data_IF_195626862735
#
_entry.id   IF_195626862735
#
_cell.length_a   1.000
_cell.length_b   1.000
_cell.length_c   1.000
_cell.angle_alpha   90.00
_cell.angle_beta   90.00
_cell.angle_gamma   90.00
#
_symmetry.space_group_name_H-M   'P 1'
#
loop_
_entity.id
_entity.type
_entity.pdbx_description
1 polymer ?
#
# COMPACT_ATOMS: atom_id res chain seq x y z
N UNK A 1 -4.43 -14.76 33.95
CA UNK A 1 -4.39 -13.91 32.94
C UNK A 1 -5.85 -14.39 32.46
N UNK A 2 -6.28 -15.65 31.52
CA UNK A 2 -7.14 -16.55 31.36
C UNK A 2 -8.11 -16.75 32.48
N UNK A 3 -7.85 -17.00 33.45
CA UNK A 3 -8.78 -17.74 34.58
C UNK A 3 -9.46 -16.58 35.21
N UNK A 4 -9.24 -15.19 35.19
CA UNK A 4 -9.51 -14.18 35.38
C UNK A 4 -10.53 -13.78 34.89
N UNK A 5 -9.88 -13.60 33.69
CA UNK A 5 -11.53 -13.16 32.33
C UNK A 5 -12.22 -14.02 32.18
N UNK A 6 -11.70 -15.77 32.57
CA UNK A 6 -13.11 -16.66 32.70
C UNK A 6 -13.89 -16.43 33.92
N UNK A 7 -12.98 -16.10 34.60
CA UNK A 7 -14.37 -16.04 36.15
C UNK A 7 -15.05 -14.82 36.18
N UNK A 8 -14.64 -13.85 35.11
CA UNK A 8 -15.25 -12.24 35.06
C UNK A 8 -16.28 -12.47 33.94
N UNK A 9 -16.15 -13.29 33.13
CA UNK A 9 -16.91 -13.85 31.97
C UNK A 9 -17.79 -14.35 32.08
N UNK A 10 -17.71 -15.65 32.27
CA UNK A 10 -18.25 -17.05 32.55
C UNK A 10 -18.12 -18.22 31.32
N UNK A 11 -16.80 -17.62 30.56
CA UNK A 11 -16.57 -18.64 29.67
C UNK A 11 -15.49 -18.57 29.80
N UNK A 12 -15.33 -20.53 28.85
CA UNK A 12 -13.45 -20.88 29.30
C UNK A 12 -12.95 -19.99 28.21
N UNK A 13 -12.06 -18.50 29.04
CA UNK A 13 -11.20 -18.33 28.15
C UNK A 13 -9.95 -18.55 27.56
N UNK A 14 -9.54 -19.60 28.20
CA UNK A 14 -8.20 -20.45 28.28
C UNK A 14 -8.48 -21.36 26.96
N UNK A 15 -9.38 -22.31 27.00
CA UNK A 15 -9.97 -23.07 25.93
C UNK A 15 -9.44 -22.19 24.64
N UNK A 16 -10.58 -20.87 24.49
CA UNK A 16 -10.65 -20.10 23.71
C UNK A 16 -9.54 -19.66 23.19
N UNK A 17 -8.10 -19.33 23.96
CA UNK A 17 -7.25 -19.02 23.53
C UNK A 17 -6.25 -19.44 22.95
N UNK A 18 -6.35 -20.71 23.52
CA UNK A 18 -5.18 -22.07 23.24
C UNK A 18 -5.21 -22.13 21.82
N UNK A 19 -6.55 -22.04 20.86
CA UNK A 19 -6.59 -22.32 19.39
C UNK A 19 -5.73 -20.91 18.84
N UNK A 20 -5.60 -19.82 19.10
CA UNK A 20 -4.77 -18.33 18.78
C UNK A 20 -3.68 -18.31 19.51
N UNK A 21 -2.94 -19.12 20.26
CA UNK A 21 -1.76 -19.07 20.91
C UNK A 21 -0.68 -20.11 20.42
N UNK A 22 -1.62 -21.34 21.00
CA UNK A 22 -0.78 -22.85 20.49
C UNK A 22 -0.14 -23.06 18.87
N UNK A 23 -1.10 -22.30 17.80
CA UNK A 23 -0.43 -22.33 16.34
C UNK A 23 -0.53 -21.35 15.47
N UNK A 24 0.58 -20.79 14.79
CA UNK A 24 1.32 -19.77 14.09
C UNK A 24 0.10 -19.50 12.99
N UNK A 25 -0.44 -18.24 12.76
CA UNK A 25 -1.31 -17.75 11.65
C UNK A 25 -2.57 -17.23 12.27
N UNK A 26 -3.19 -16.66 11.41
CA UNK A 26 -5.05 -16.29 12.01
C UNK A 26 -5.82 -16.74 10.59
N UNK A 27 -7.20 -16.97 10.57
CA UNK A 27 -8.07 -17.43 9.69
C UNK A 27 -8.42 -16.34 8.69
N UNK A 28 -8.80 -16.89 7.29
CA UNK A 28 -9.96 -16.34 6.52
C UNK A 28 -11.45 -17.36 6.74
N UNK A 29 -12.40 -16.51 6.86
CA UNK A 29 -13.65 -16.74 7.33
C UNK A 29 -14.01 -16.39 5.64
N UNK A 30 -14.58 -17.35 5.06
CA UNK A 30 -15.37 -17.33 3.98
C UNK A 30 -16.86 -17.63 3.86
N UNK A 31 -17.34 -16.76 3.15
CA UNK A 31 -18.88 -16.74 3.88
C UNK A 31 -19.66 -16.37 2.22
N UNK A 32 -20.38 -17.37 2.16
CA UNK A 32 -20.95 -17.32 0.71
C UNK A 32 -22.81 -18.17 1.16
N UNK A 33 -23.88 -17.89 0.46
CA UNK A 33 -25.10 -18.36 0.30
C UNK A 33 -25.37 -19.26 -1.09
N UNK A 34 -25.25 -20.24 -0.75
CA UNK A 34 -25.60 -21.45 -2.03
C UNK A 34 -27.13 -22.43 -1.43
N UNK A 35 -27.92 -22.43 -2.64
CA UNK A 35 -29.36 -23.42 -2.03
C UNK A 35 -30.22 -22.54 -0.94
N UNK A 36 -30.19 -21.41 -0.79
CA UNK A 36 -30.72 -21.07 1.06
C UNK A 36 -29.93 -21.22 2.11
N UNK A 37 -28.47 -21.75 2.01
CA UNK A 37 -27.96 -21.98 3.12
C UNK A 37 -26.55 -20.99 2.95
N UNK A 38 -26.78 -20.69 4.55
CA UNK A 38 -25.12 -19.56 4.61
C UNK A 38 -24.49 -20.55 4.75
N UNK A 39 -23.48 -20.64 3.94
CA UNK A 39 -22.25 -21.56 4.55
C UNK A 39 -20.77 -20.63 4.61
N UNK A 40 -20.05 -21.15 5.73
CA UNK A 40 -19.00 -20.52 6.43
C UNK A 40 -17.90 -21.42 6.23
N UNK A 41 -16.84 -21.01 5.94
CA UNK A 41 -15.74 -22.05 5.53
C UNK A 41 -14.66 -21.11 6.14
N UNK A 42 -13.64 -21.72 7.59
CA UNK A 42 -12.56 -21.64 7.71
C UNK A 42 -11.18 -21.88 7.23
N UNK A 43 -10.32 -21.22 6.75
CA UNK A 43 -9.04 -21.38 6.47
C UNK A 43 -7.83 -20.82 7.20
N UNK A 44 -6.70 -21.27 6.96
CA UNK A 44 -5.51 -20.09 7.36
C UNK A 44 -5.26 -19.75 6.47
N UNK A 45 -4.61 -18.00 6.48
CA UNK A 45 -4.16 -17.04 5.60
C UNK A 45 -3.44 -17.15 5.48
N UNK A 46 -2.97 -17.56 3.98
CA UNK A 46 -1.60 -17.35 3.55
C UNK A 46 -0.77 -16.50 2.15
N UNK A 47 0.29 -15.94 1.87
CA UNK A 47 0.88 -14.89 0.85
C UNK A 47 1.58 -16.45 0.40
N UNK A 48 1.43 -16.53 -0.91
CA UNK A 48 2.60 -17.42 -1.76
C UNK A 48 2.06 -19.26 -1.47
N UNK A 49 3.14 -19.57 -2.12
CA UNK A 49 2.76 -21.03 -1.75
C UNK A 49 2.86 -21.94 -0.52
N UNK A 50 2.05 -22.31 0.28
CA UNK A 50 2.36 -22.99 1.10
C UNK A 50 1.62 -24.41 1.03
N UNK A 51 1.60 -25.00 2.73
CA UNK A 51 1.13 -26.21 3.03
C UNK A 51 -0.08 -26.02 3.77
N UNK A 52 -1.20 -26.22 3.33
CA UNK A 52 -2.37 -26.08 4.00
C UNK A 52 -2.22 -27.56 5.10
N UNK A 53 -1.86 -27.40 6.76
CA UNK A 53 -2.01 -28.06 7.67
C UNK A 53 -3.66 -27.60 8.00
N UNK A 54 -4.62 -27.88 7.91
CA UNK A 54 -5.82 -27.86 8.28
C UNK A 54 -6.12 -27.65 9.28
N UNK A 55 -5.31 -26.26 9.78
CA UNK A 55 -5.56 -25.34 11.06
C UNK A 55 -7.25 -24.68 11.10
N UNK A 56 -7.74 -24.90 12.37
CA UNK A 56 -8.63 -24.27 12.55
C UNK A 56 -8.87 -23.37 14.36
N UNK A 57 -9.46 -22.30 14.06
CA UNK A 57 -9.80 -21.23 15.19
C UNK A 57 -11.18 -21.50 15.90
N UNK A 58 -11.22 -21.31 17.27
CA UNK A 58 -12.00 -20.45 17.78
C UNK A 58 -12.62 -19.26 17.73
N UNK A 59 -13.80 -19.24 16.24
CA UNK A 59 -13.55 -17.75 15.67
C UNK A 59 -14.90 -17.40 16.21
N UNK A 60 -14.57 -16.53 16.80
CA UNK A 60 -15.50 -15.29 17.37
C UNK A 60 -16.51 -14.46 15.93
N UNK A 61 -17.69 -15.12 15.57
CA UNK A 61 -18.42 -14.40 14.72
C UNK A 61 -18.79 -13.32 14.56
N UNK A 62 -18.83 -12.64 15.92
CA UNK A 62 -19.34 -10.85 15.78
C UNK A 62 -19.98 -10.40 14.78
N UNK A 63 -21.07 -11.46 14.46
CA UNK A 63 -22.40 -10.93 13.53
C UNK A 63 -23.45 -9.83 13.88
N UNK A 64 -23.62 -8.79 12.51
CA UNK A 64 -24.83 -7.92 13.26
C UNK A 64 -25.64 -8.71 13.09
N UNK A 65 -26.06 -9.58 12.73
CA UNK A 65 -27.77 -10.01 12.40
C UNK A 65 -27.56 -11.41 14.13
N UNK A 66 -28.53 -11.61 14.19
CA UNK A 66 -29.76 -11.85 15.37
C UNK A 66 -29.73 -13.60 14.76
N UNK A 67 -29.32 -14.73 15.64
CA UNK A 67 -29.79 -15.70 15.27
C UNK A 67 -28.56 -16.58 14.35
N UNK A 68 -27.46 -15.91 14.49
CA UNK A 68 -25.70 -16.63 14.14
C UNK A 68 -25.19 -17.50 15.45
N UNK A 69 -24.51 -18.32 15.36
CA UNK A 69 -23.94 -18.98 16.98
C UNK A 69 -22.94 -17.85 17.04
N UNK A 70 -22.45 -17.56 17.97
CA UNK A 70 -21.46 -16.70 18.81
C UNK A 70 -19.56 -16.75 17.88
N UNK A 71 -19.43 -18.14 17.42
CA UNK A 71 -18.38 -18.60 17.60
C UNK A 71 -18.20 -19.95 15.98
N UNK A 72 -17.38 -20.25 15.71
CA UNK A 72 -16.99 -20.65 14.25
C UNK A 72 -16.61 -21.93 14.75
N UNK A 73 -16.49 -23.22 15.10
CA UNK A 73 -15.40 -23.86 15.92
C UNK A 73 -14.87 -25.27 14.68
N UNK A 74 -15.62 -25.60 13.85
CA UNK A 74 -15.24 -26.03 12.69
C UNK A 74 -14.67 -25.73 11.70
N UNK A 75 -14.55 -26.46 10.46
CA UNK A 75 -13.53 -25.85 8.97
C UNK A 75 -15.01 -25.37 8.75
N UNK A 76 -16.20 -25.90 8.50
CA UNK A 76 -17.25 -25.35 7.98
C UNK A 76 -18.42 -25.68 9.02
N UNK A 77 -19.31 -24.84 8.73
CA UNK A 77 -21.09 -24.90 9.34
C UNK A 77 -21.81 -24.21 8.30
N UNK A 78 -22.86 -24.90 8.45
CA UNK A 78 -24.10 -25.08 7.17
C UNK A 78 -25.07 -24.38 8.31
N UNK A 79 -25.73 -23.41 8.04
CA UNK A 79 -27.24 -22.18 8.51
C UNK A 79 -28.48 -22.30 7.03
N UNK A 80 -29.23 -23.45 7.35
CA UNK A 80 -30.42 -23.51 6.17
C UNK A 80 -31.68 -21.89 6.46
N UNK A 81 -32.12 -21.75 5.68
CA UNK A 81 -33.15 -20.83 5.51
C UNK A 81 -32.17 -19.34 5.33
N UNK A 82 -31.16 -19.07 4.79
CA UNK A 82 -31.22 -18.02 4.64
C UNK A 82 -32.10 -16.83 4.15
N UNK A 83 -33.01 -16.79 3.61
CA UNK A 83 -34.11 -16.08 3.45
C UNK A 83 -34.93 -15.54 4.57
N UNK A 84 -35.35 -16.64 5.31
CA UNK A 84 -35.93 -16.62 6.56
C UNK A 84 -34.94 -15.55 7.79
N UNK A 85 -33.45 -16.04 7.75
CA UNK A 85 -32.62 -15.37 8.57
C UNK A 85 -32.86 -14.11 8.19
N UNK A 86 -32.32 -13.64 7.02
CA UNK A 86 -32.31 -12.18 6.54
C UNK A 86 -33.68 -11.55 6.15
N UNK A 87 -34.98 -11.93 6.94
CA UNK A 87 -35.82 -11.18 7.11
C UNK A 87 -36.30 -10.91 8.44
N UNK A 88 -35.74 -11.28 9.10
CA UNK A 88 -35.57 -10.95 10.81
C UNK A 88 -35.04 -10.30 11.03
N UNK A 89 -33.82 -9.57 10.34
CA UNK A 89 -32.89 -8.67 10.49
C UNK A 89 -32.64 -7.65 9.52
N UNK A 90 -31.69 -6.93 9.44
CA UNK A 90 -31.70 -5.30 8.80
C UNK A 90 -29.75 -5.31 8.24
N UNK A 91 -30.20 -4.95 6.81
CA UNK A 91 -28.56 -4.32 6.66
C UNK A 91 -28.13 -5.42 5.62
N UNK A 92 -26.97 -5.50 5.05
CA UNK A 92 -25.77 -6.22 4.80
C UNK A 92 -25.64 -7.36 5.83
N UNK A 93 -25.72 -8.84 5.50
CA UNK A 93 -24.67 -9.57 7.03
C UNK A 93 -23.56 -9.33 6.45
N UNK A 94 -22.70 -8.93 7.93
CA UNK A 94 -21.62 -8.64 8.33
C UNK A 94 -20.85 -9.53 9.58
N UNK A 95 -19.68 -10.05 9.52
CA UNK A 95 -19.30 -10.59 10.46
C UNK A 95 -18.08 -9.57 11.32
N UNK A 96 -17.22 -9.79 12.31
CA UNK A 96 -16.12 -9.18 12.82
C UNK A 96 -16.82 -7.44 13.42
N UNK A 97 -17.92 -7.77 13.27
CA UNK A 97 -18.45 -6.17 13.50
C UNK A 97 -17.28 -5.23 14.59
N UNK A 98 -16.99 -3.95 14.43
CA UNK A 98 -16.27 -3.17 14.76
C UNK A 98 -14.66 -3.71 14.59
N UNK A 99 -14.33 -4.25 13.89
CA UNK A 99 -12.95 -5.51 13.63
C UNK A 99 -12.30 -5.45 14.95
N UNK A 100 -12.65 -6.13 16.06
CA UNK A 100 -12.23 -6.95 17.27
C UNK A 100 -11.61 -8.01 16.86
N UNK A 101 -11.50 -8.82 16.63
CA UNK A 101 -11.19 -9.82 16.16
C UNK A 101 -10.65 -10.42 15.14
N UNK A 102 -8.79 -10.85 15.25
CA UNK A 102 -7.96 -11.03 14.32
C UNK A 102 -8.31 -12.22 12.78
N UNK A 103 -8.90 -12.10 12.15
CA UNK A 103 -9.03 -12.70 11.19
C UNK A 103 -9.82 -11.92 9.77
N UNK A 104 -10.10 -12.35 8.51
CA UNK A 104 -9.54 -11.93 7.52
C UNK A 104 -11.20 -12.52 6.85
N UNK A 105 -12.69 -11.66 6.43
CA UNK A 105 -13.63 -11.54 6.28
C UNK A 105 -13.71 -12.31 4.13
N UNK A 106 -14.09 -13.56 3.73
CA UNK A 106 -14.14 -13.67 2.49
C UNK A 106 -16.05 -13.78 1.94
N UNK A 107 -16.56 -12.00 1.93
CA UNK A 107 -17.68 -12.67 1.12
C UNK A 107 -17.84 -12.51 0.09
N UNK A 108 -18.70 -14.07 -0.76
CA UNK A 108 -18.45 -14.23 -1.75
C UNK A 108 -20.11 -14.10 -2.26
N UNK A 109 -20.47 -13.76 -4.34
CA UNK A 109 -21.31 -13.38 -4.44
C UNK A 109 -22.48 -12.76 -3.97
N UNK A 110 -24.04 -12.56 -3.58
CA UNK A 110 -25.11 -12.05 -3.09
C UNK A 110 -24.34 -11.05 -1.29
N UNK A 111 -23.60 -12.00 -0.45
CA UNK A 111 -23.28 -11.36 0.55
C UNK A 111 -22.49 -10.32 0.13
N UNK A 112 -21.22 -10.61 -0.70
CA UNK A 112 -20.44 -8.90 -1.07
C UNK A 112 -21.07 -8.19 -1.96
N UNK A 113 -22.15 -8.60 -2.88
CA UNK A 113 -22.86 -7.32 -3.29
C UNK A 113 -23.89 -6.95 -2.76
N UNK A 114 -24.72 -7.49 -1.72
CA UNK A 114 -25.40 -6.62 -0.57
C UNK A 114 -24.57 -5.85 0.05
N UNK A 115 -23.18 -5.96 0.62
CA UNK A 115 -22.40 -5.26 1.11
C UNK A 115 -21.59 -3.97 0.62
N UNK A 116 -21.63 -4.09 -0.80
CA UNK A 116 -21.09 -2.91 -1.89
C UNK A 116 -22.20 -1.91 -2.45
N UNK A 117 -23.49 -2.85 -2.10
CA UNK A 117 -24.94 -1.89 -2.30
C UNK A 117 -25.24 -0.92 -1.13
N UNK A 118 -24.85 -0.99 0.12
CA UNK A 118 -24.45 -0.28 1.04
C UNK A 118 -23.55 0.12 1.87
N UNK A 119 -21.99 0.33 1.11
CA UNK A 119 -20.98 0.63 1.91
C UNK A 119 -20.88 1.57 2.20
N UNK A 120 -21.34 2.59 1.22
CA UNK A 120 -21.51 4.04 1.67
C UNK A 120 -22.33 4.59 3.04
N UNK A 121 -23.31 3.49 3.29
CA UNK A 121 -24.11 3.66 4.52
C UNK A 121 -23.29 3.42 5.82
N UNK A 122 -21.89 2.83 5.73
CA UNK A 122 -21.27 2.22 6.78
C UNK A 122 -20.69 3.00 7.49
N UNK A 123 -19.93 2.79 9.08
CA UNK A 123 -18.99 3.51 9.45
C UNK A 123 -17.80 3.32 8.90
N UNK A 124 -16.72 4.48 9.03
CA UNK A 124 -15.38 4.32 8.43
C UNK A 124 -14.79 3.25 8.73
N UNK A 125 -14.37 2.90 10.02
CA UNK A 125 -14.56 1.32 10.35
C UNK A 125 -14.34 0.30 9.60
N UNK A 126 -15.89 0.39 9.46
CA UNK A 126 -16.08 -0.54 8.49
C UNK A 126 -16.31 -0.99 7.26
N UNK A 127 -16.00 0.30 6.66
CA UNK A 127 -15.43 0.82 4.93
C UNK A 127 -14.16 0.28 5.27
N UNK A 128 -13.46 0.39 6.09
CA UNK A 128 -11.88 0.29 6.01
C UNK A 128 -11.51 -1.17 5.88
N UNK A 129 -12.31 -1.86 6.98
CA UNK A 129 -12.13 -3.34 6.93
C UNK A 129 -12.71 -3.99 5.56
N UNK A 130 -13.70 -3.46 4.69
CA UNK A 130 -14.06 -3.64 3.70
C UNK A 130 -12.75 -4.26 2.64
N UNK A 131 -12.37 -2.96 2.57
CA UNK A 131 -11.19 -2.44 1.90
C UNK A 131 -9.86 -3.18 1.91
N UNK A 132 -9.48 -2.86 2.94
CA UNK A 132 -8.07 -4.41 3.42
C UNK A 132 -8.61 -5.26 3.87
N UNK A 133 -9.70 -6.00 4.00
CA UNK A 133 -9.77 -7.31 3.83
C UNK A 133 -10.00 -8.07 2.25
N UNK A 134 -10.44 -7.27 1.39
CA UNK A 134 -10.54 -7.87 -0.27
C UNK A 134 -9.35 -7.37 -0.94
N UNK A 135 -8.31 -6.32 -0.29
CA UNK A 135 -6.66 -5.94 -0.77
C UNK A 135 -5.86 -7.35 -0.10
N UNK A 136 -6.15 -7.51 1.28
CA UNK A 136 -5.33 -8.85 1.20
C UNK A 136 -6.03 -9.92 0.81
N UNK A 137 -6.90 -10.37 0.19
CA UNK A 137 -7.48 -11.38 0.05
C UNK A 137 -6.86 -11.81 -1.74
N UNK A 138 -6.56 -10.33 -2.03
CA UNK A 138 -5.93 -9.98 -3.78
C UNK A 138 -4.64 -10.47 -3.56
N UNK A 139 -4.00 -9.88 -2.07
CA UNK A 139 -2.55 -10.12 -2.26
C UNK A 139 -1.89 -11.46 -1.94
N UNK A 140 -2.89 -12.44 -1.66
CA UNK A 140 -2.85 -13.66 -1.70
C UNK A 140 -3.51 -14.58 -2.64
N UNK A 141 -4.21 -14.11 -4.00
CA UNK A 141 -4.36 -14.63 -4.73
C UNK A 141 -6.08 -15.39 -4.19
N UNK A 142 -6.65 -15.34 -3.69
CA UNK A 142 -7.92 -15.48 -3.12
C UNK A 142 -8.81 -15.10 -3.92
N UNK A 143 -8.77 -13.84 -4.57
CA UNK A 143 -9.40 -13.24 -5.27
C UNK A 143 -8.79 -12.63 -6.36
N UNK A 144 -9.05 -11.75 -7.12
CA UNK A 144 -8.36 -10.88 -8.33
C UNK A 144 -8.07 -10.00 -7.69
N UNK A 145 -6.95 -8.99 -8.34
CA UNK A 145 -7.31 -7.35 -8.15
C UNK A 145 -7.91 -6.71 -8.98
N UNK A 146 -8.64 -6.87 -10.11
CA UNK A 146 -9.27 -6.10 -10.47
C UNK A 146 -10.75 -6.22 -9.91
N UNK A 147 -11.19 -6.93 -9.11
CA UNK A 147 -12.11 -7.02 -8.19
C UNK A 147 -12.34 -6.02 -7.06
N UNK A 148 -11.11 -5.56 -7.19
CA UNK A 148 -11.18 -4.16 -5.90
C UNK A 148 -11.52 -2.90 -6.79
N UNK A 149 -11.51 -2.71 -7.94
CA UNK A 149 -11.56 -1.18 -8.51
C UNK A 149 -12.97 -1.20 -8.17
N UNK A 150 -14.50 -2.05 -8.56
CA UNK A 150 -15.47 -1.77 -8.24
C UNK A 150 -16.06 -1.50 -6.67
N UNK A 151 -14.71 -2.08 -6.27
CA UNK A 151 -15.03 -1.49 -4.30
C UNK A 151 -14.75 0.06 -3.85
N UNK A 152 -13.65 0.57 -4.64
CA UNK A 152 -13.02 2.12 -4.23
C UNK A 152 -13.76 2.89 -5.23
N UNK A 153 -14.28 2.63 -6.50
CA UNK A 153 -15.47 3.25 -7.17
C UNK A 153 -16.69 3.74 -5.89
N UNK A 154 -17.18 2.96 -5.17
CA UNK A 154 -18.19 3.15 -4.47
C UNK A 154 -17.56 4.23 -3.24
N UNK A 155 -16.41 4.37 -3.25
CA UNK A 155 -15.83 5.16 -2.04
C UNK A 155 -15.53 6.99 -2.74
N UNK A 156 -15.67 7.30 -3.65
CA UNK A 156 -15.34 8.57 -4.77
C UNK A 156 -15.77 9.45 -3.81
N UNK A 157 -16.51 9.89 -2.75
CA UNK A 157 -17.08 10.94 -2.23
C UNK A 157 -16.32 10.75 -0.62
N UNK A 158 -16.14 9.89 0.03
CA UNK A 158 -15.36 9.83 1.21
C UNK A 158 -14.37 10.39 1.73
N UNK A 159 -14.56 11.26 3.05
CA UNK A 159 -13.55 12.14 3.85
C UNK A 159 -12.96 11.47 4.80
N UNK A 160 -12.99 10.18 5.19
CA UNK A 160 -12.37 9.99 6.69
C UNK A 160 -11.04 9.55 6.44
N UNK A 161 -9.75 9.59 6.77
CA UNK A 161 -8.38 9.77 6.51
C UNK A 161 -8.51 8.26 6.63
N UNK A 162 -9.25 7.23 6.97
CA UNK A 162 -9.32 5.67 7.88
C UNK A 162 -9.54 5.09 5.94
N UNK A 163 -10.50 5.96 4.68
CA UNK A 163 -11.10 5.18 4.20
C UNK A 163 -10.38 5.80 3.25
N UNK A 164 -9.84 6.85 2.87
CA UNK A 164 -9.06 7.22 2.13
C UNK A 164 -7.67 6.70 1.59
N UNK A 165 -7.11 6.65 2.82
CA UNK A 165 -5.91 6.20 2.98
C UNK A 165 -6.34 4.46 2.56
N UNK A 166 -7.08 4.01 3.07
CA UNK A 166 -7.06 2.72 2.81
C UNK A 166 -7.20 2.34 0.79
N UNK A 167 -8.30 3.13 0.66
CA UNK A 167 -8.93 3.59 -0.93
C UNK A 167 -7.09 3.80 -1.78
N UNK A 168 -6.18 4.65 -1.26
CA UNK A 168 -4.49 4.77 -2.08
C UNK A 168 -3.51 3.44 -1.50
N UNK A 169 -3.90 2.52 -0.22
CA UNK A 169 -3.37 1.54 -0.66
C UNK A 169 -3.81 0.47 -2.03
N UNK A 170 -5.47 0.37 -1.88
CA UNK A 170 -5.56 -0.28 -3.18
C UNK A 170 -4.72 -0.01 -4.49
N UNK A 171 -4.71 1.73 -4.83
CA UNK A 171 -4.27 2.26 -5.86
C UNK A 171 -3.33 1.94 -5.96
N UNK A 172 -2.18 1.77 -4.76
CA UNK A 172 -1.07 1.72 -5.49
C UNK A 172 -0.67 0.12 -5.38
N UNK A 173 -1.55 -0.99 -4.66
CA UNK A 173 -1.55 -1.86 -5.24
C UNK A 173 -1.81 -2.25 -6.69
N UNK A 174 -2.48 -1.30 -7.53
CA UNK A 174 -3.05 -1.86 -9.15
C UNK A 174 -1.71 -1.13 -9.76
N UNK A 175 -1.21 0.01 -9.37
CA UNK A 175 -0.02 0.22 -9.93
C UNK A 175 0.98 -0.16 -10.92
N UNK A 176 1.35 -1.54 -9.92
CA UNK A 176 2.04 -2.65 -10.49
C UNK A 176 1.91 -3.37 -11.70
N UNK A 177 0.50 -3.18 -12.32
CA UNK A 177 0.33 -3.66 -13.17
C UNK A 177 0.07 -2.56 -14.40
N UNK A 178 0.46 -1.50 -14.29
CA UNK A 178 0.18 -0.43 -15.04
C UNK A 178 1.69 -0.25 -15.56
N UNK A 179 1.93 0.10 -17.05
CA UNK A 179 3.25 -0.07 -17.66
C UNK A 179 3.14 1.49 -18.00
N UNK A 180 4.40 2.31 -17.76
CA UNK A 180 4.67 3.64 -18.62
C UNK A 180 3.84 3.92 -19.85
N UNK A 181 3.49 4.94 -20.21
CA UNK A 181 3.13 5.34 -21.62
C UNK A 181 2.06 4.73 -22.32
N UNK A 182 1.37 3.57 -21.19
CA UNK A 182 0.06 2.41 -21.75
C UNK A 182 -0.77 3.10 -21.61
N UNK A 183 -1.76 3.20 -23.00
CA UNK A 183 -3.57 3.41 -22.45
C UNK A 183 -4.01 3.33 -21.09
N UNK A 184 -3.26 2.31 -20.28
CA UNK A 184 -4.06 1.23 -18.74
C UNK A 184 -3.37 3.01 -18.00
N UNK A 185 -2.44 3.36 -18.18
CA UNK A 185 -1.70 4.54 -17.27
C UNK A 185 -2.76 5.70 -17.45
N UNK A 186 -3.41 6.01 -18.64
CA UNK A 186 -4.02 6.79 -18.81
C UNK A 186 -5.04 7.13 -17.68
N UNK A 187 -5.53 5.73 -18.68
CA UNK A 187 -7.17 4.95 -17.83
C UNK A 187 -6.95 5.32 -15.87
N UNK A 188 -5.94 4.28 -15.58
CA UNK A 188 -5.06 4.48 -14.25
C UNK A 188 -5.32 6.08 -13.72
N UNK A 189 -4.80 6.59 -14.42
CA UNK A 189 -4.36 8.37 -13.87
C UNK A 189 -6.09 9.01 -13.86
N UNK A 190 -6.73 8.51 -14.88
CA UNK A 190 -8.48 8.98 -14.25
C UNK A 190 -8.79 8.54 -13.40
N UNK A 191 -8.94 7.59 -13.33
CA UNK A 191 -8.95 6.86 -11.70
C UNK A 191 -8.85 7.78 -10.63
N UNK A 192 -7.80 7.68 -10.54
CA UNK A 192 -6.74 8.42 -9.63
C UNK A 192 -7.54 9.75 -9.28
N UNK A 193 -7.56 10.39 -10.15
CA UNK A 193 -8.33 11.79 -10.12
C UNK A 193 -9.34 11.91 -9.64
N UNK A 194 -10.42 10.74 -10.16
CA UNK A 194 -12.05 10.91 -10.07
C UNK A 194 -11.79 10.40 -8.66
N UNK A 195 -11.04 9.63 -8.27
CA UNK A 195 -11.37 9.32 -6.56
C UNK A 195 -10.87 9.91 -5.76
N UNK A 196 -9.99 11.50 -6.09
CA UNK A 196 -9.00 12.26 -5.30
C UNK A 196 -10.23 13.80 -5.42
N UNK A 197 -10.73 13.85 -6.43
CA UNK A 197 -11.25 15.28 -6.89
C UNK A 197 -12.45 15.50 -5.54
N UNK A 198 -13.22 14.97 -4.95
CA UNK A 198 -14.39 15.71 -3.68
C UNK A 198 -13.46 15.66 -2.42
N UNK A 199 -12.28 14.87 -2.58
CA UNK A 199 -11.83 15.92 -1.39
C UNK A 199 -10.50 17.06 -2.14
N UNK A 200 -10.40 17.36 -3.30
CA UNK A 200 -9.60 17.76 -3.49
C UNK A 200 -10.37 19.34 -3.86
N UNK A 201 -11.66 19.38 -4.37
CA UNK A 201 -12.23 20.19 -3.84
C UNK A 201 -12.94 21.03 -2.48
N UNK A 202 -12.97 20.20 -2.13
CA UNK A 202 -13.18 20.20 -0.48
C UNK A 202 -12.24 21.40 0.34
N UNK A 203 -11.04 20.40 0.37
CA UNK A 203 -9.68 20.40 1.08
C UNK A 203 -9.28 21.86 0.38
N UNK A 204 -8.29 21.98 -1.07
CA UNK A 204 -7.57 22.19 -1.79
C UNK A 204 -5.84 22.44 -1.59
N UNK A 205 -4.92 23.13 -1.74
CA UNK A 205 -3.74 23.18 -1.03
C UNK A 205 -3.72 24.24 0.00
N UNK A 206 -4.51 25.14 0.59
CA UNK A 206 -4.53 25.80 1.58
C UNK A 206 -5.22 25.21 2.98
N UNK A 207 -4.90 25.35 3.82
CA UNK A 207 -5.87 24.85 5.55
C UNK A 207 -7.09 26.25 5.65
N UNK A 208 -8.07 25.85 6.00
CA UNK A 208 -8.89 26.37 6.08
C UNK A 208 -9.65 26.33 7.74
N UNK A 209 -10.08 27.58 8.27
CA UNK A 209 -10.40 27.14 9.32
C UNK A 209 -11.59 26.46 9.68
N UNK A 210 -11.82 26.04 10.70
CA UNK A 210 -12.78 24.51 11.37
C UNK A 210 -12.41 23.35 10.78
N UNK A 211 -10.84 23.29 9.84
CA UNK A 211 -10.87 21.91 9.31
C UNK A 211 -10.08 21.15 10.48
N UNK A 212 -10.82 19.62 10.39
CA UNK A 212 -9.67 18.77 11.65
C UNK A 212 -8.70 18.39 11.36
N UNK A 213 -7.69 17.46 12.30
CA UNK A 213 -6.38 16.89 11.95
C UNK A 213 -6.45 16.43 10.65
N UNK A 214 -7.59 15.33 10.71
CA UNK A 214 -7.60 14.00 9.62
C UNK A 214 -7.57 14.95 8.15
N UNK A 215 -8.46 16.07 7.81
CA UNK A 215 -8.60 17.01 6.71
C UNK A 215 -7.28 17.19 6.29
N UNK A 216 -5.87 17.32 7.33
CA UNK A 216 -4.76 17.93 6.71
C UNK A 216 -3.82 16.39 6.32
N UNK A 217 -4.49 15.27 6.35
CA UNK A 217 -3.59 13.79 6.09
C UNK A 217 -4.55 14.17 4.92
N UNK A 218 -5.68 14.02 5.11
CA UNK A 218 -6.21 13.96 3.43
C UNK A 218 -5.77 14.26 2.53
N UNK A 219 -5.36 16.00 2.58
CA UNK A 219 -5.20 16.98 1.85
C UNK A 219 -3.86 16.36 1.33
N UNK A 220 -3.02 15.56 2.25
CA UNK A 220 -1.94 15.17 1.68
C UNK A 220 -1.94 14.24 0.91
N UNK A 221 -2.58 13.26 1.40
CA UNK A 221 -2.91 12.17 0.02
C UNK A 221 -3.34 12.40 -1.13
N UNK A 222 -4.47 13.51 -1.34
CA UNK A 222 -5.21 13.47 -2.51
C UNK A 222 -4.39 14.46 -3.50
N UNK A 223 -3.65 15.37 -2.83
CA UNK A 223 -2.98 16.66 -3.58
C UNK A 223 -1.56 15.17 -4.43
N UNK A 224 -0.83 14.86 -3.62
CA UNK A 224 0.17 13.47 -3.90
C UNK A 224 -0.87 12.82 -5.11
N UNK A 225 -1.78 12.37 -5.13
CA UNK A 225 -2.49 11.82 -5.89
C UNK A 225 -2.68 12.38 -6.91
N UNK A 226 -3.40 14.23 -7.30
CA UNK A 226 -3.23 14.22 -8.36
C UNK A 226 -2.36 14.84 -9.16
N UNK A 227 -1.51 15.47 -8.68
CA UNK A 227 0.30 15.77 -9.14
C UNK A 227 1.01 14.67 -9.97
N UNK A 228 0.27 13.19 -8.76
CA UNK A 228 1.83 12.11 -9.23
C UNK A 228 0.52 11.88 -10.69
N UNK A 229 -1.04 11.98 -11.18
CA UNK A 229 -1.96 11.31 -11.91
C UNK A 229 -1.57 12.58 -13.08
N UNK A 230 -0.69 13.66 -12.99
CA UNK A 230 -0.65 15.11 -13.76
C UNK A 230 -1.91 15.91 -13.79
N UNK A 231 -3.00 15.61 -13.13
CA UNK A 231 -4.20 16.73 -12.75
C UNK A 231 -3.80 18.32 -13.28
N UNK A 232 -4.49 18.79 -14.46
CA UNK A 232 -3.80 20.12 -14.68
C UNK A 232 -4.65 20.81 -13.47
N UNK A 233 -5.24 21.58 -13.29
CA UNK A 233 -5.77 22.31 -11.62
C UNK A 233 -4.67 21.85 -10.56
N UNK A 234 -3.96 20.71 -10.05
CA UNK A 234 -3.23 20.56 -9.49
C UNK A 234 -2.00 21.02 -9.53
N UNK A 235 -1.78 20.66 -10.79
CA UNK A 235 -0.25 20.97 -11.62
C UNK A 235 -0.21 22.46 -11.16
N UNK A 236 -1.27 23.34 -11.98
CA UNK A 236 -0.80 24.60 -12.21
C UNK A 236 -1.12 25.38 -10.83
N UNK A 237 -1.75 24.57 -9.69
CA UNK A 237 -1.93 25.54 -8.51
C UNK A 237 -0.53 25.13 -7.93
N UNK A 238 0.14 24.26 -7.86
CA UNK A 238 1.44 23.92 -7.22
C UNK A 238 2.82 25.07 -7.87
N UNK A 239 2.13 25.13 -8.78
CA UNK A 239 3.11 26.13 -9.77
C UNK A 239 3.13 27.07 -9.27
N UNK A 240 1.54 27.89 -8.99
CA UNK A 240 1.52 29.38 -8.42
C UNK A 240 1.81 29.27 -7.05
N UNK A 241 2.05 28.15 -6.41
CA UNK A 241 2.27 27.94 -5.13
C UNK A 241 4.04 28.17 -5.06
N UNK A 242 5.06 27.34 -5.59
CA UNK A 242 6.11 27.36 -6.01
C UNK A 242 6.58 28.73 -6.13
N UNK A 243 6.09 29.52 -7.62
CA UNK A 243 6.96 30.70 -7.70
C UNK A 243 6.77 31.29 -6.47
N UNK A 244 5.67 31.96 -5.58
CA UNK A 244 5.56 32.58 -4.80
C UNK A 244 6.99 32.09 -3.71
N UNK A 245 7.20 31.49 -3.60
CA UNK A 245 8.26 30.68 -2.56
C UNK A 245 9.57 30.47 -3.01
N UNK A 246 10.26 30.89 -4.24
CA UNK A 246 11.03 30.26 -5.20
C UNK A 246 12.75 30.89 -4.78
N UNK A 247 12.31 31.92 -4.02
CA UNK A 247 13.00 32.34 -3.03
C UNK A 247 13.78 31.54 -1.66
N UNK A 248 12.74 30.98 -1.46
CA UNK A 248 12.78 30.34 0.06
C UNK A 248 11.95 28.97 0.08
N UNK A 249 12.56 27.77 -0.85
CA UNK A 249 11.77 26.71 -0.75
C UNK A 249 11.35 26.37 0.70
N UNK A 250 12.17 26.50 1.88
CA UNK A 250 11.83 25.84 3.34
C UNK A 250 10.62 26.26 3.77
N UNK A 251 10.28 27.49 3.50
CA UNK A 251 9.07 28.36 3.51
C UNK A 251 7.56 27.45 3.06
N UNK A 252 7.99 26.83 2.04
CA UNK A 252 6.90 26.22 1.49
C UNK A 252 6.01 25.30 2.24
N UNK A 253 4.48 25.09 2.59
CA UNK A 253 3.72 24.46 3.63
C UNK A 253 3.66 23.19 3.55
N UNK A 254 4.86 23.09 5.07
CA UNK A 254 5.34 21.45 5.22
C UNK A 254 4.80 20.14 4.73
N UNK A 255 3.47 20.58 4.91
CA UNK A 255 2.59 19.04 4.80
C UNK A 255 2.26 19.23 3.37
N UNK A 256 2.45 19.57 2.33
CA UNK A 256 2.57 19.70 1.05
C UNK A 256 3.57 19.92 0.22
N UNK A 257 4.89 20.58 1.11
CA UNK A 257 6.10 20.76 -0.10
C UNK A 257 6.67 19.71 -0.71
N UNK A 258 6.87 18.28 -0.21
CA UNK A 258 7.08 16.85 -0.97
C UNK A 258 6.31 17.35 -2.44
N UNK A 259 5.29 17.50 -2.75
CA UNK A 259 4.38 17.36 -3.59
C UNK A 259 4.52 18.63 -4.72
N UNK A 260 4.50 19.53 -3.92
CA UNK A 260 5.12 21.00 -5.14
C UNK A 260 6.49 21.02 -5.77
N UNK A 261 7.42 20.03 -4.72
CA UNK A 261 9.10 19.74 -5.56
C UNK A 261 8.95 18.98 -6.66
N UNK A 262 8.04 17.46 -6.39
CA UNK A 262 7.62 17.11 -6.85
C UNK A 262 7.60 17.34 -8.23
N UNK A 263 6.64 18.56 -8.38
CA UNK A 263 5.42 18.88 -9.32
C UNK A 263 6.27 19.56 -10.21
N UNK A 264 7.56 20.25 -9.45
CA UNK A 264 8.77 21.07 -10.27
C UNK A 264 9.39 20.27 -11.11
N UNK A 265 10.01 19.14 -10.60
CA UNK A 265 10.84 18.00 -11.16
C UNK A 265 10.36 18.29 -12.11
N UNK A 266 8.74 17.05 -12.28
CA UNK A 266 8.35 16.35 -13.32
C UNK A 266 7.70 17.11 -14.43
N UNK A 267 7.51 18.17 -14.27
CA UNK A 267 6.89 19.75 -15.48
C UNK A 267 8.14 20.29 -15.85
N UNK A 268 9.01 20.73 -15.03
CA UNK A 268 10.24 21.99 -15.27
C UNK A 268 11.12 21.53 -15.08
N UNK A 269 11.68 20.69 -15.13
CA UNK A 269 13.28 20.29 -14.90
C UNK A 269 14.12 20.78 -15.47
N UNK A 270 15.44 21.77 -14.99
CA UNK A 270 16.52 22.58 -15.72
C UNK A 270 17.45 22.24 -14.58
N UNK A 271 18.47 22.24 -14.95
CA UNK A 271 20.02 22.20 -14.39
C UNK A 271 19.81 23.21 -12.93
N UNK A 272 19.17 24.29 -13.50
CA UNK A 272 19.06 25.75 -12.45
C UNK A 272 17.94 24.82 -11.24
N UNK A 273 17.40 24.21 -11.36
CA UNK A 273 16.68 23.68 -10.46
C UNK A 273 17.27 22.88 -9.63
N UNK A 274 17.80 21.78 -10.40
CA UNK A 274 18.33 21.04 -9.36
C UNK A 274 19.53 21.25 -8.97
N UNK A 275 20.10 22.14 -9.25
CA UNK A 275 21.09 22.71 -8.25
C UNK A 275 20.56 23.51 -6.98
N UNK A 276 19.64 24.13 -7.51
CA UNK A 276 18.85 24.87 -6.47
C UNK A 276 18.51 23.66 -5.23
N UNK A 277 17.84 22.76 -5.31
CA UNK A 277 17.49 21.64 -4.85
C UNK A 277 18.81 20.89 -4.23
N UNK A 278 19.64 20.88 -4.32
CA UNK A 278 21.29 19.77 -4.10
C UNK A 278 21.61 21.39 -3.00
N UNK A 279 21.59 22.03 -3.40
CA UNK A 279 21.95 23.49 -2.70
C UNK A 279 21.36 22.86 -1.28
N UNK A 280 20.21 23.50 -1.57
CA UNK A 280 19.31 23.38 -0.16
C UNK A 280 19.31 22.22 0.47
N UNK A 281 19.39 20.65 -0.05
CA UNK A 281 19.84 19.47 0.61
C UNK A 281 21.02 19.98 1.72
N UNK A 282 21.62 20.44 1.44
CA UNK A 282 23.58 20.41 1.92
C UNK A 282 23.70 21.84 2.69
N UNK A 283 22.63 22.60 2.54
CA UNK A 283 22.58 23.76 3.89
C UNK A 283 21.42 23.97 4.50
N UNK A 284 20.22 22.78 4.47
CA UNK A 284 19.35 23.05 5.47
C UNK A 284 19.37 22.42 6.39
N UNK A 285 19.09 22.36 7.70
CA UNK A 285 19.40 21.96 9.42
C UNK A 285 17.84 21.03 9.35
N UNK A 286 16.83 21.43 8.51
CA UNK A 286 15.54 20.60 8.86
C UNK A 286 15.66 19.29 7.78
N UNK A 287 15.99 18.36 8.56
CA UNK A 287 15.60 16.61 8.14
C UNK A 287 14.49 16.39 7.22
N UNK A 288 13.62 16.55 7.46
CA UNK A 288 11.98 16.88 6.55
C UNK A 288 12.08 17.35 5.14
N UNK A 289 12.65 18.09 5.25
CA UNK A 289 12.93 19.09 4.35
C UNK A 289 14.44 18.30 3.45
N UNK A 290 15.24 18.56 3.88
CA UNK A 290 16.34 17.19 3.23
C UNK A 290 15.84 16.34 2.54
N UNK A 291 14.66 15.21 3.28
CA UNK A 291 13.98 14.18 2.92
C UNK A 291 13.16 14.48 1.67
N UNK A 292 12.48 15.47 1.32
CA UNK A 292 11.64 16.14 0.95
C UNK A 292 12.04 16.57 -0.61
N UNK A 293 13.35 16.73 -0.65
CA UNK A 293 14.28 17.14 -1.68
C UNK A 293 14.81 16.21 -2.80
N UNK A 294 15.46 15.35 -1.76
CA UNK A 294 16.07 13.95 -2.29
C UNK A 294 15.10 13.09 -3.09
N UNK A 295 13.56 13.42 -2.02
CA UNK A 295 12.37 12.20 -2.93
C UNK A 295 12.10 12.95 -4.11
N UNK A 296 12.02 14.38 -4.05
CA UNK A 296 11.78 15.17 -5.19
C UNK A 296 12.43 15.11 -6.10
N UNK A 297 14.17 14.39 -6.35
CA UNK A 297 15.02 15.09 -7.20
C UNK A 297 15.02 13.44 -7.87
N UNK A 298 14.34 12.37 -6.91
CA UNK A 298 14.08 11.02 -7.62
C UNK A 298 13.13 10.72 -8.78
N UNK A 299 12.11 11.92 -9.19
CA UNK A 299 11.13 12.08 -9.87
C UNK A 299 12.05 12.16 -11.36
N UNK A 300 13.51 12.78 -11.67
CA UNK A 300 14.23 13.16 -12.91
C UNK A 300 13.89 12.12 -13.99
N UNK A 301 14.19 13.09 -14.86
CA UNK A 301 13.90 12.18 -16.40
C UNK A 301 14.76 12.56 -16.95
N UNK A 302 15.91 13.25 -16.41
CA UNK A 302 17.38 13.57 -17.29
C UNK A 302 18.47 13.10 -16.49
N UNK A 303 19.04 12.39 -17.85
CA UNK A 303 19.97 11.56 -17.34
C UNK A 303 21.53 12.44 -16.84
N UNK A 304 21.76 13.61 -17.15
CA UNK A 304 22.53 14.39 -16.27
C UNK A 304 22.43 14.99 -14.94
N UNK A 305 21.16 14.71 -15.01
CA UNK A 305 20.87 14.98 -13.52
C UNK A 305 20.66 13.87 -12.55
N UNK A 306 20.84 12.97 -13.15
CA UNK A 306 20.61 11.32 -12.60
C UNK A 306 22.04 11.15 -12.62
N UNK A 307 22.94 11.53 -13.27
CA UNK A 307 24.42 11.37 -13.11
C UNK A 307 25.14 11.95 -12.24
N UNK A 308 24.37 13.09 -11.59
CA UNK A 308 24.68 14.14 -10.95
C UNK A 308 24.44 13.41 -9.53
N UNK A 309 23.55 13.14 -9.27
CA UNK A 309 22.66 12.63 -7.98
C UNK A 309 23.39 11.43 -7.53
N UNK A 310 23.85 10.66 -8.67
CA UNK A 310 24.69 9.53 -8.15
C UNK A 310 25.93 10.05 -8.05
N UNK A 311 26.73 11.11 -8.13
CA UNK A 311 27.75 11.31 -7.99
C UNK A 311 28.15 11.89 -6.55
N UNK A 312 26.56 12.92 -6.31
CA UNK A 312 26.72 12.94 -5.05
C UNK A 312 26.42 12.33 -4.14
N UNK A 313 26.19 10.85 -4.12
CA UNK A 313 25.54 10.12 -3.38
C UNK A 313 27.27 9.48 -2.77
N UNK A 314 28.13 9.35 -3.30
CA UNK A 314 29.31 9.13 -2.83
C UNK A 314 29.96 10.18 -2.30
N UNK A 315 29.76 11.77 -2.29
CA UNK A 315 30.41 12.31 -1.52
C UNK A 315 29.40 12.15 -0.01
N UNK A 316 30.39 12.37 0.70
CA UNK A 316 29.93 12.53 2.09
C UNK A 316 29.77 13.91 3.29
N UNK A 317 30.47 14.82 2.05
CA UNK A 317 29.47 16.11 2.73
C UNK A 317 28.54 16.62 2.47
N UNK A 318 27.74 15.98 1.44
CA UNK A 318 26.89 15.75 0.76
C UNK A 318 25.78 15.20 0.96
N UNK A 319 25.89 13.87 0.95
CA UNK A 319 24.92 12.26 1.21
C UNK A 319 25.48 12.03 2.97
N UNK A 320 24.90 12.11 3.91
CA UNK A 320 25.33 11.48 5.13
C UNK A 320 25.04 9.81 4.96
N UNK A 321 25.94 9.02 4.78
CA UNK A 321 25.57 7.25 5.04
C UNK A 321 24.42 7.29 5.57
N UNK A 322 23.88 7.11 6.49
CA UNK A 322 22.39 6.95 7.42
C UNK A 322 21.21 7.77 6.26
N UNK A 323 21.53 8.51 5.53
CA UNK A 323 20.31 9.38 4.45
C UNK A 323 20.32 8.39 3.09
N UNK A 324 21.45 7.37 2.90
CA UNK A 324 21.75 6.65 1.85
C UNK A 324 20.68 6.44 1.15
N UNK A 325 20.33 4.74 2.30
CA UNK A 325 19.11 3.89 1.66
C UNK A 325 18.01 4.38 1.91
N UNK A 326 17.43 5.12 2.68
CA UNK A 326 15.93 5.87 2.97
C UNK A 326 15.54 6.66 1.84
N UNK A 327 16.38 7.90 1.83
CA UNK A 327 16.13 9.27 1.54
C UNK A 327 16.47 9.01 0.09
N UNK A 328 17.51 8.34 -0.47
CA UNK A 328 18.03 8.29 -1.97
C UNK A 328 17.59 7.07 -2.71
N UNK A 329 18.11 6.13 -2.50
CA UNK A 329 18.43 4.74 -3.06
C UNK A 329 16.51 4.19 -3.01
N UNK A 330 15.99 4.20 -1.96
CA UNK A 330 14.83 4.09 -2.44
C UNK A 330 13.97 4.57 -2.93
N UNK A 331 13.75 5.61 -3.12
CA UNK A 331 12.97 6.69 -4.25
C UNK A 331 13.34 6.40 -5.57
N UNK A 332 15.31 6.48 -6.08
CA UNK A 332 14.92 6.24 -6.72
C UNK A 332 14.95 4.42 -7.11
N UNK A 333 14.79 3.74 -6.92
CA UNK A 333 14.46 2.67 -7.75
C UNK A 333 12.83 2.55 -7.97
N UNK A 334 11.96 3.40 -7.20
CA UNK A 334 10.30 2.88 -7.18
C UNK A 334 10.47 4.18 -8.64
N UNK A 335 11.37 4.64 -9.62
CA UNK A 335 10.50 5.41 -10.56
C UNK A 335 11.10 5.07 -11.61
N UNK A 336 10.58 4.64 -12.81
CA UNK A 336 10.82 3.58 -13.72
C UNK A 336 12.02 3.81 -14.41
N UNK A 337 12.40 5.44 -15.13
CA UNK A 337 13.06 6.18 -15.84
C UNK A 337 14.70 6.12 -14.77
N UNK A 338 14.92 6.02 -13.44
CA UNK A 338 16.04 5.46 -12.65
C UNK A 338 16.28 4.59 -12.47
N UNK A 339 15.35 3.56 -11.97
CA UNK A 339 15.47 2.46 -11.47
C UNK A 339 16.59 1.15 -12.24
N UNK A 340 16.66 1.46 -13.43
CA UNK A 340 18.06 0.14 -14.15
C UNK A 340 18.92 1.03 -13.78
N UNK A 341 19.25 2.48 -13.85
CA UNK A 341 20.37 3.12 -13.75
C UNK A 341 20.98 2.83 -11.92
N UNK A 342 20.30 3.36 -11.25
CA UNK A 342 20.61 3.29 -9.77
C UNK A 342 20.84 1.49 -9.16
N UNK A 343 20.20 0.59 -10.40
CA UNK A 343 20.59 -0.50 -9.73
C UNK A 343 21.61 -0.83 -10.28
N UNK A 344 22.12 -1.03 -11.33
CA UNK A 344 23.33 -0.72 -12.00
C UNK A 344 24.56 -0.61 -11.09
N UNK A 345 24.17 1.10 -10.72
CA UNK A 345 25.15 1.40 -9.70
C UNK A 345 25.36 1.54 -8.46
N UNK A 346 24.20 0.53 -7.74
CA UNK A 346 24.17 -0.35 -6.52
C UNK A 346 25.12 -1.40 -6.77
N UNK A 347 24.80 -2.12 -7.65
CA UNK A 347 25.99 -3.00 -7.79
C UNK A 347 27.34 -2.98 -8.26
N UNK A 348 27.80 -1.99 -9.21
CA UNK A 348 29.02 -1.81 -9.25
C UNK A 348 29.46 -0.95 -8.09
N UNK A 349 29.01 -0.50 -7.09
CA UNK A 349 29.75 0.36 -6.08
C UNK A 349 29.36 -0.50 -4.85
N UNK A 350 28.71 -2.08 -4.82
CA UNK A 350 28.46 -2.53 -4.01
C UNK A 350 30.06 -2.51 -2.52
N UNK A 351 31.10 -2.81 -3.09
CA UNK A 351 32.13 -2.85 -2.16
C UNK A 351 31.88 -1.40 -1.15
N UNK A 352 32.00 -0.53 -1.95
CA UNK A 352 31.51 1.23 -1.25
C UNK A 352 30.81 1.14 -0.58
N UNK A 353 29.44 0.37 -1.24
CA UNK A 353 28.55 0.31 -0.15
C UNK A 353 28.57 -0.35 1.22
N UNK A 354 29.35 -1.38 1.23
CA UNK A 354 29.92 -2.48 2.32
C UNK A 354 30.37 -1.19 3.08
N UNK A 355 31.58 -0.72 2.95
CA UNK A 355 32.27 -0.30 3.49
C UNK A 355 32.36 1.43 4.17
N UNK A 356 30.96 1.47 3.49
CA UNK A 356 30.35 2.97 4.17
C UNK A 356 29.31 2.77 5.35
N UNK A 357 28.39 1.72 4.93
CA UNK A 357 28.00 1.35 5.57
C UNK A 357 27.79 -0.40 6.56
N UNK A 358 28.62 -0.98 6.48
CA UNK A 358 28.84 -2.84 6.75
C UNK A 358 28.76 -2.82 8.18
N UNK A 359 28.16 -1.71 9.31
CA UNK A 359 27.89 -2.07 10.76
C UNK A 359 27.06 -1.29 10.84
N UNK A 360 25.95 -0.85 9.76
CA UNK A 360 24.69 0.36 10.07
C UNK A 360 23.95 -0.77 10.33
N UNK A 361 22.35 -0.76 10.46
CA UNK A 361 21.17 -1.41 10.22
C UNK A 361 20.79 -1.21 8.78
N UNK A 362 20.99 -0.03 8.22
CA UNK A 362 20.74 0.60 7.26
C UNK A 362 21.23 -0.50 6.02
N UNK A 363 22.14 -0.98 5.68
CA UNK A 363 22.86 -1.94 5.27
C UNK A 363 22.23 -2.93 4.17
N UNK A 364 20.99 -3.77 4.98
CA UNK A 364 20.35 -4.54 4.41
C UNK A 364 18.85 -3.85 3.72
N UNK A 365 18.78 -3.01 3.63
CA UNK A 365 18.24 -1.90 2.70
C UNK A 365 18.54 -1.89 1.08
N UNK A 366 19.78 -1.88 1.23
CA UNK A 366 20.03 -2.27 -0.11
C UNK A 366 19.95 -3.43 -0.93
N UNK A 367 19.47 -4.62 0.28
CA UNK A 367 18.99 -6.18 -0.50
C UNK A 367 17.67 -6.14 -0.79
N UNK A 368 16.51 -5.04 0.43
CA UNK A 368 15.17 -5.18 0.27
C UNK A 368 14.44 -4.21 -0.69
N UNK A 369 14.92 -3.16 -1.19
CA UNK A 369 14.40 -1.93 -1.67
C UNK A 369 14.40 -2.38 -3.03
N UNK A 370 15.37 -2.78 -3.69
CA UNK A 370 15.39 -3.53 -4.97
C UNK A 370 14.18 -5.00 -4.80
N UNK A 371 14.25 -5.47 -3.74
CA UNK A 371 12.98 -6.98 -3.47
C UNK A 371 11.60 -5.88 -3.68
N UNK A 372 11.21 -4.99 -3.19
CA UNK A 372 9.97 -4.05 -2.83
C UNK A 372 9.68 -3.73 -4.65
N UNK A 373 10.45 -2.98 -5.02
CA UNK A 373 10.32 -2.23 -6.74
C UNK A 373 10.50 -3.40 -7.65
N UNK A 374 11.07 -4.60 -7.71
CA UNK A 374 11.23 -5.44 -8.84
C UNK A 374 10.04 -6.06 -8.86
N UNK A 375 9.49 -5.88 -10.33
CA UNK A 375 8.08 -6.91 -10.80
C UNK A 375 8.45 -7.76 -11.77
N UNK A 376 9.60 -7.33 -12.62
CA UNK A 376 9.58 -8.54 -14.21
C UNK A 376 10.68 -9.32 -13.49
N UNK A 377 10.70 -10.76 -14.60
CA UNK A 377 11.47 -11.60 -14.53
C UNK A 377 13.05 -11.38 -14.69
N UNK A 378 13.51 -10.42 -15.54
CA UNK A 378 14.48 -9.73 -16.23
C UNK A 378 14.75 -9.25 -14.53
N UNK A 379 14.31 -8.33 -14.01
CA UNK A 379 14.85 -7.82 -13.03
C UNK A 379 15.31 -8.82 -11.56
N UNK A 380 14.40 -10.24 -11.76
CA UNK A 380 14.52 -11.53 -10.64
C UNK A 380 15.59 -12.07 -11.09
N UNK A 381 16.39 -12.26 -12.70
CA UNK A 381 17.12 -13.10 -12.29
C UNK A 381 18.58 -12.03 -12.38
N UNK A 382 18.36 -10.80 -12.22
CA UNK A 382 19.60 -10.14 -11.95
C UNK A 382 19.92 -9.92 -10.67
N UNK A 383 18.67 -9.63 -10.02
CA UNK A 383 19.06 -9.54 -8.75
C UNK A 383 19.63 -10.99 -8.13
N UNK A 384 19.16 -12.40 -8.54
CA UNK A 384 19.49 -13.40 -7.98
C UNK A 384 20.79 -13.72 -8.08
N UNK A 385 21.27 -13.14 -9.97
CA UNK A 385 22.78 -13.23 -10.24
C UNK A 385 23.64 -12.76 -9.25
N UNK A 386 23.20 -11.64 -8.80
CA UNK A 386 23.71 -10.88 -8.10
C UNK A 386 23.92 -10.95 -6.64
N UNK A 387 22.98 -11.26 -5.63
CA UNK A 387 22.92 -11.98 -4.80
C UNK A 387 22.63 -13.27 -3.87
N UNK A 388 22.41 -13.92 -5.05
CA UNK A 388 22.78 -15.61 -4.90
C UNK A 388 24.42 -16.11 -4.09
N UNK A 389 25.23 -15.43 -4.62
CA UNK A 389 26.53 -15.99 -4.48
C UNK A 389 27.08 -15.10 -3.30
N UNK A 390 26.34 -14.38 -2.53
CA UNK A 390 26.49 -13.48 -0.72
C UNK A 390 25.37 -14.23 -0.20
N UNK A 391 24.83 -15.48 -0.36
CA UNK A 391 24.05 -16.25 0.71
C UNK A 391 25.02 -16.47 1.56
N UNK A 392 25.98 -17.06 2.36
CA UNK A 392 27.03 -16.90 2.76
C UNK A 392 27.17 -15.72 3.84
N UNK A 393 26.52 -14.42 3.54
CA UNK A 393 26.98 -13.36 4.30
C UNK A 393 25.42 -13.36 5.38
N UNK A 394 25.79 -13.56 6.62
CA UNK A 394 24.77 -13.68 7.94
C UNK A 394 24.19 -12.61 7.44
N UNK A 395 24.37 -11.31 7.45
CA UNK A 395 23.69 -10.26 8.14
C UNK A 395 22.54 -9.72 6.73
N UNK A 396 22.81 -10.39 5.63
CA UNK A 396 22.05 -10.07 4.60
C UNK A 396 21.28 -11.45 3.93
N UNK A 397 21.72 -12.69 4.41
CA UNK A 397 21.35 -13.90 3.56
C UNK A 397 19.56 -13.72 3.61
N UNK A 398 19.24 -13.75 4.73
CA UNK A 398 17.43 -14.10 5.05
C UNK A 398 16.69 -12.76 4.19
N UNK A 399 17.30 -11.59 4.49
CA UNK A 399 16.70 -11.07 3.17
C UNK A 399 16.77 -11.13 1.94
N UNK A 400 17.74 -11.51 1.24
CA UNK A 400 18.36 -12.02 -0.22
C UNK A 400 17.22 -13.25 -0.02
N UNK A 401 17.13 -14.15 0.28
CA UNK A 401 16.37 -15.46 0.35
C UNK A 401 14.66 -14.78 0.35
N UNK A 402 14.34 -13.88 1.10
CA UNK A 402 12.69 -13.82 1.15
C UNK A 402 13.08 -12.43 0.18
N UNK A 403 13.80 -12.21 -0.79
CA UNK A 403 13.29 -10.96 -1.63
C UNK A 403 13.28 -11.42 -2.94
N UNK A 404 13.82 -12.73 -3.26
CA UNK A 404 13.90 -13.94 -4.37
C UNK A 404 12.69 -14.51 -4.60
N UNK A 405 12.09 -14.79 -3.01
CA UNK A 405 10.67 -15.00 -2.94
C UNK A 405 9.85 -14.01 -3.20
N UNK A 406 10.13 -13.00 -2.68
CA UNK A 406 8.81 -11.53 -2.98
C UNK A 406 8.85 -11.32 -4.49
N UNK A 407 10.04 -11.20 -5.22
CA UNK A 407 10.22 -10.85 -6.45
C UNK A 407 9.46 -12.04 -7.71
N UNK A 408 9.75 -13.06 -7.19
CA UNK A 408 9.18 -14.52 -7.82
C UNK A 408 7.39 -14.47 -8.08
N UNK A 409 6.99 -14.19 -6.98
CA UNK A 409 5.41 -14.35 -6.32
C UNK A 409 4.90 -13.01 -7.21
N UNK A 410 5.67 -11.78 -7.20
CA UNK A 410 4.80 -10.65 -7.79
C UNK A 410 5.27 -10.97 -9.18
N UNK A 411 6.09 -11.45 -9.81
CA UNK A 411 6.26 -11.34 -11.61
C UNK A 411 5.09 -12.56 -11.96
N UNK A 412 5.20 -13.65 -10.54
CA UNK A 412 3.54 -14.74 -11.45
C UNK A 412 2.94 -14.00 -11.27
N UNK A 413 2.33 -12.75 -10.35
CA UNK A 413 1.31 -12.17 -9.82
C UNK A 413 0.63 -11.14 -10.86
N UNK A 414 2.08 -10.61 -11.29
CA UNK A 414 1.80 -9.60 -12.43
C UNK A 414 1.22 -10.22 -13.88
N UNK A 415 1.95 -11.30 -14.37
CA UNK A 415 1.49 -12.24 -15.56
C UNK A 415 0.36 -12.62 -15.47
N UNK A 416 -0.32 -13.36 -14.10
CA UNK A 416 -1.72 -13.75 -13.88
C UNK A 416 -2.82 -12.56 -14.43
N UNK A 417 -2.54 -11.69 -13.63
CA UNK A 417 -4.19 -10.83 -13.21
C UNK A 417 -3.96 -9.77 -14.07
N UNK A 418 -2.51 -9.22 -15.10
CA UNK A 418 -2.27 -7.88 -15.97
C UNK A 418 -3.94 -7.60 -16.37
N UNK A 419 -4.17 -8.49 -17.62
CA UNK A 419 -5.20 -8.34 -18.53
C UNK A 419 -6.34 -7.99 -17.84
N UNK A 420 -6.63 -9.13 -16.25
CA UNK A 420 -7.99 -8.59 -15.99
C UNK A 420 -8.20 -7.38 -15.29
N UNK A 421 -6.70 -6.83 -14.63
CA UNK A 421 -6.67 -5.50 -13.81
C UNK A 421 -6.37 -4.09 -14.95
N UNK A 422 -5.87 -4.33 -16.29
CA UNK A 422 -6.65 -3.25 -17.02
C UNK A 422 -7.43 -3.05 -17.61
N UNK A 423 -8.11 -4.57 -17.71
CA UNK A 423 -9.45 -4.31 -18.61
C UNK A 423 -10.36 -3.23 -16.91
N UNK A 424 -10.35 -3.88 -15.82
CA UNK A 424 -11.10 -3.30 -14.83
C UNK A 424 -11.14 -1.92 -14.39
N UNK A 425 -9.24 -1.28 -14.69
CA UNK A 425 -9.46 -0.50 -14.56
C UNK A 425 -9.71 0.65 -15.47
N UNK A 426 -9.48 -0.04 -17.00
CA UNK A 426 -10.16 0.98 -18.12
C UNK A 426 -11.78 0.79 -17.89
N UNK A 427 -12.21 -0.05 -17.61
CA UNK A 427 -13.96 0.42 -17.47
C UNK A 427 -14.62 1.28 -16.30
N UNK A 428 -14.06 1.44 -15.42
CA UNK A 428 -13.91 2.37 -14.42
C UNK A 428 -14.23 3.78 -14.47
N UNK A 429 -13.42 3.67 -16.06
CA UNK A 429 -13.11 5.62 -16.52
C UNK A 429 -14.98 5.88 -17.48
#
# INVERSE_FOLDING_TARGET
LWNALGAASGRDVAAFMDSWLEQPGYPVLSARVENDTLKLTQKQFFIGEHEDKKRTWVLPLNSNWNGLPDTLETETLEIPNYAALAAQNQGALRFNTENTAHYITDYQGLLLDQILDTITELDSTSKLQVVQERRLLAEAGNISFAELVPVIEKLTEESSYLVVSGVKAVLSGLKIFVEEGSETEEAYNELVIKLSRFNFDRLGFEAKDGESDEDELVRQIVIGNLIAANDEKATQEADGIFKAHQDDLEKLPAAIRLHILINQIKHHESKELTDQYLKNYVSTVDGSFKRQLASALAYTNDKETLDQILEALKNKDIVKPQDLAMSWYFPLLNHDFTQATVWTWARENWDWIKAALGGDMSFDKFVIYPANAFKTAERLAEYKAFFEPQLSDMAISRNISMGIKEIAARVELVKREKEAVEKAIRAAI
#
